data_IF_175602008517
#
_entry.id   IF_175602008517
#
_cell.length_a   1.000
_cell.length_b   1.000
_cell.length_c   1.000
_cell.angle_alpha   90.00
_cell.angle_beta   90.00
_cell.angle_gamma   90.00
#
_symmetry.space_group_name_H-M   'P 1'
#
loop_
_entity.id
_entity.type
_entity.pdbx_description
1 polymer ?
#
# COMPACT_ATOMS: atom_id res chain seq x y z
N UNK A 1 -13.70 -4.97 -14.08
CA UNK A 1 -12.67 -3.81 -13.21
C UNK A 1 -11.32 -4.27 -13.77
N UNK A 2 -11.21 -3.98 -14.76
CA UNK A 2 -9.72 -4.25 -15.57
C UNK A 2 -8.65 -3.47 -15.34
N UNK A 3 -8.23 -2.67 -14.44
CA UNK A 3 -7.28 -1.35 -14.33
C UNK A 3 -6.88 -1.56 -12.92
N UNK A 4 -5.38 -1.89 -13.29
CA UNK A 4 -4.69 -1.93 -11.87
C UNK A 4 -4.55 -1.04 -11.33
N UNK A 5 -4.24 -1.10 -9.79
CA UNK A 5 -3.78 -0.08 -9.62
C UNK A 5 -2.40 0.11 -8.57
N UNK A 6 -1.18 0.90 -8.70
CA UNK A 6 -0.25 1.04 -8.68
C UNK A 6 -0.56 1.68 -7.13
N UNK A 7 0.21 0.99 -6.22
CA UNK A 7 0.28 1.75 -4.54
C UNK A 7 1.99 2.21 -4.52
N UNK A 8 2.03 3.09 -4.13
CA UNK A 8 3.13 3.68 -3.42
C UNK A 8 2.92 3.85 -1.66
N UNK A 9 3.83 2.78 -0.80
CA UNK A 9 3.63 2.25 0.50
C UNK A 9 4.73 2.50 1.35
N UNK A 10 4.18 2.76 2.95
CA UNK A 10 5.68 2.66 3.13
C UNK A 10 4.78 1.26 4.38
N UNK A 11 5.94 0.37 4.62
CA UNK A 11 5.37 -0.79 5.94
C UNK A 11 5.86 -0.19 7.11
N UNK A 12 5.25 -0.65 8.42
CA UNK A 12 5.36 -1.01 9.51
C UNK A 12 5.53 -2.03 10.44
N UNK A 13 6.51 -2.47 11.13
CA UNK A 13 6.10 -3.58 12.05
C UNK A 13 6.42 -3.14 13.24
N UNK A 14 5.09 -3.85 14.06
CA UNK A 14 5.49 -3.57 15.58
C UNK A 14 5.99 -4.85 16.79
N UNK A 15 6.52 -6.06 15.37
CA UNK A 15 6.94 -6.85 16.09
C UNK A 15 5.77 -8.64 16.13
N UNK A 16 4.21 -7.97 15.91
CA UNK A 16 3.69 -8.75 16.02
C UNK A 16 2.53 -8.64 14.92
N UNK A 17 2.49 -7.47 14.55
CA UNK A 17 1.61 -6.98 13.03
C UNK A 17 2.05 -5.68 12.31
N UNK A 18 1.87 -6.32 10.97
CA UNK A 18 2.61 -5.35 10.30
C UNK A 18 1.08 -3.93 9.31
N UNK A 19 1.77 -2.83 9.18
CA UNK A 19 0.87 -1.48 8.75
C UNK A 19 1.43 -1.83 7.32
N UNK A 20 0.45 -0.83 6.49
CA UNK A 20 1.03 -0.48 5.31
C UNK A 20 0.38 0.92 5.32
N UNK A 21 1.18 1.42 5.41
CA UNK A 21 0.77 3.01 5.18
C UNK A 21 0.51 3.73 3.91
N UNK A 22 -0.35 3.45 2.63
CA UNK A 22 -0.46 4.42 1.53
C UNK A 22 0.33 5.45 1.31
N UNK A 23 0.78 6.08 0.63
CA UNK A 23 1.22 7.34 0.58
C UNK A 23 0.81 7.85 -0.80
N UNK A 24 1.02 6.99 -1.86
CA UNK A 24 -0.16 7.22 -3.37
C UNK A 24 -0.75 6.37 -3.68
N UNK A 25 -1.51 6.39 -4.34
CA UNK A 25 -2.28 5.50 -5.34
C UNK A 25 -3.16 5.75 -6.36
N UNK A 26 -2.65 5.08 -7.60
CA UNK A 26 -3.24 5.58 -8.88
C UNK A 26 -3.85 4.40 -9.58
N UNK A 27 -4.65 4.80 -10.94
CA UNK A 27 -4.78 4.02 -11.48
C UNK A 27 -4.06 3.51 -12.81
N UNK A 28 -4.08 2.30 -12.91
CA UNK A 28 -3.45 1.80 -14.23
C UNK A 28 -4.10 1.35 -15.11
#
# INVERSE_FOLDING_TARGET
MDRRIALEYETEWDGTRGTLRVTDARLE
#
